data_IF_293226618337
#
_entry.id   IF_293226618337
#
_cell.length_a   1.000
_cell.length_b   1.000
_cell.length_c   1.000
_cell.angle_alpha   90.00
_cell.angle_beta   90.00
_cell.angle_gamma   90.00
#
_symmetry.space_group_name_H-M   'P 1'
#
loop_
_entity.id
_entity.type
_entity.pdbx_description
1 polymer ?
#
# COMPACT_ATOMS: atom_id res chain seq x y z
N UNK A 1 13.02 -9.09 -7.80
CA UNK A 1 12.39 -10.74 -6.66
C UNK A 1 10.88 -10.42 -6.60
N UNK A 2 10.34 -9.39 -5.88
CA UNK A 2 9.66 -9.10 -5.34
C UNK A 2 8.30 -8.79 -6.79
N UNK A 3 8.49 -7.96 -7.44
CA UNK A 3 7.99 -7.61 -8.53
C UNK A 3 7.78 -8.67 -9.57
N UNK A 4 8.35 -9.73 -9.56
CA UNK A 4 8.37 -10.64 -10.56
C UNK A 4 7.48 -11.51 -9.99
N UNK A 5 7.68 -11.58 -8.28
CA UNK A 5 6.54 -13.08 -7.60
C UNK A 5 4.86 -12.00 -7.43
N UNK A 6 5.41 -10.85 -7.61
CA UNK A 6 3.50 -10.09 -8.11
C UNK A 6 3.38 -10.53 -9.52
N UNK A 7 3.67 -10.39 -10.58
CA UNK A 7 3.42 -10.64 -11.97
C UNK A 7 3.22 -12.34 -12.18
N UNK A 8 4.20 -12.82 -11.88
CA UNK A 8 3.66 -14.54 -11.33
C UNK A 8 2.66 -14.70 -10.90
N UNK A 9 1.84 -14.40 -9.57
CA UNK A 9 0.85 -14.37 -8.77
C UNK A 9 -0.63 -13.66 -9.64
N UNK A 10 -0.74 -12.53 -10.49
CA UNK A 10 -1.71 -12.33 -11.10
C UNK A 10 -0.88 -11.52 -12.59
N UNK A 11 -1.61 -12.48 -13.43
CA UNK A 11 -1.80 -12.39 -15.01
C UNK A 11 -2.34 -11.10 -15.32
N UNK A 12 -3.16 -10.40 -14.38
CA UNK A 12 -3.82 -9.00 -14.97
C UNK A 12 -2.67 -7.78 -14.37
N UNK A 13 -1.62 -7.99 -13.83
CA UNK A 13 -1.10 -6.72 -13.44
C UNK A 13 0.02 -6.36 -14.62
N UNK A 14 -0.40 -5.46 -14.98
CA UNK A 14 0.53 -4.88 -15.98
C UNK A 14 1.98 -3.97 -15.72
N UNK A 15 1.90 -3.90 -14.28
CA UNK A 15 2.35 -2.88 -13.10
C UNK A 15 2.36 -2.86 -12.11
N UNK A 16 3.59 -3.01 -11.42
CA UNK A 16 3.82 -3.04 -10.23
C UNK A 16 4.72 -1.41 -9.87
N UNK A 17 4.45 -0.92 -8.66
CA UNK A 17 5.39 0.59 -8.05
C UNK A 17 5.28 0.20 -6.97
N UNK A 18 6.69 0.51 -6.53
CA UNK A 18 6.93 0.35 -5.40
C UNK A 18 7.50 2.21 -4.90
N UNK A 19 7.17 2.35 -3.15
CA UNK A 19 7.36 3.76 -2.93
C UNK A 19 7.67 3.75 -1.43
N UNK A 20 7.90 5.44 -1.14
CA UNK A 20 8.30 5.31 0.56
C UNK A 20 7.49 6.64 0.72
N UNK A 21 6.44 6.73 0.45
CA UNK A 21 4.99 8.00 1.24
C UNK A 21 5.14 8.05 2.47
N UNK A 22 6.21 9.05 3.04
CA UNK A 22 6.20 9.66 4.43
C UNK A 22 4.58 9.51 5.18
N UNK A 23 3.87 9.59 4.57
CA UNK A 23 2.22 9.71 5.37
C UNK A 23 1.84 8.46 5.48
N UNK A 24 1.85 7.91 4.43
CA UNK A 24 1.40 6.60 4.40
C UNK A 24 2.67 5.32 4.82
N UNK A 25 3.72 5.78 5.33
CA UNK A 25 4.97 4.73 6.15
C UNK A 25 4.57 5.62 7.66
N UNK A 26 4.09 6.04 8.01
CA UNK A 26 3.85 7.27 9.40
C UNK A 26 2.32 6.32 9.95
N UNK A 27 1.42 7.11 9.45
CA UNK A 27 -0.04 6.14 9.57
C UNK A 27 -0.29 4.84 9.74
N UNK A 28 1.10 4.30 9.02
CA UNK A 28 0.69 2.71 8.91
C UNK A 28 1.36 1.76 10.44
N UNK A 29 2.44 2.63 11.01
CA UNK A 29 3.19 2.10 11.99
C UNK A 29 2.60 1.36 12.81
N UNK A 30 1.79 1.12 13.37
CA UNK A 30 0.92 0.69 14.92
C UNK A 30 -0.23 0.31 14.43
N UNK A 31 -0.58 0.39 13.35
CA UNK A 31 -2.06 -0.71 12.77
C UNK A 31 -1.59 -2.15 11.46
N UNK A 32 -2.60 -3.11 11.59
CA UNK A 32 -2.48 -3.67 10.79
C UNK A 32 -3.73 -3.38 9.28
N UNK A 33 -3.99 -2.77 9.44
CA UNK A 33 -4.77 -2.01 8.48
C UNK A 33 -4.71 -0.54 8.34
N UNK A 34 -4.70 0.31 7.26
CA UNK A 34 -5.43 1.65 6.98
C UNK A 34 -6.70 1.98 6.47
N UNK A 35 -7.47 2.69 6.84
CA UNK A 35 -8.98 2.69 6.73
C UNK A 35 -9.01 4.07 5.73
N UNK A 36 -8.80 4.92 4.76
CA UNK A 36 -8.89 6.32 4.75
C UNK A 36 -9.97 6.71 4.62
N UNK A 37 -10.07 8.15 5.74
CA UNK A 37 -10.84 8.75 5.68
C UNK A 37 -11.63 9.73 5.30
N UNK A 38 -10.97 9.89 4.14
CA UNK A 38 -11.12 11.04 2.78
C UNK A 38 -12.34 10.26 2.00
N UNK A 39 -13.07 10.86 1.13
CA UNK A 39 -13.57 10.59 0.13
C UNK A 39 -13.04 9.53 -1.07
N UNK A 40 -11.72 10.15 -1.53
CA UNK A 40 -11.11 9.62 -2.63
C UNK A 40 -10.29 8.04 -1.86
N UNK A 41 -9.93 8.17 -1.15
CA UNK A 41 -9.69 6.48 -0.58
C UNK A 41 -10.81 5.99 -0.18
N UNK A 42 -12.37 6.32 0.07
CA UNK A 42 -13.03 5.13 0.64
C UNK A 42 -13.50 5.10 -0.21
N UNK A 43 -13.44 5.60 -1.90
CA UNK A 43 -14.04 5.22 -3.27
C UNK A 43 -13.03 3.79 -3.34
N UNK A 44 -11.77 4.48 -3.50
CA UNK A 44 -10.66 3.86 -4.25
C UNK A 44 -10.31 2.04 -3.02
N UNK A 45 -10.57 2.32 -1.97
CA UNK A 45 -9.82 1.29 -1.33
C UNK A 45 -11.06 1.50 0.15
N UNK A 46 -11.73 0.02 -0.04
CA UNK A 46 -12.26 -0.17 0.89
C UNK A 46 -11.69 -0.94 2.26
N UNK A 47 -10.19 -1.06 2.24
CA UNK A 47 -8.86 -0.83 3.63
C UNK A 47 -8.00 -0.91 2.43
N UNK A 48 -6.42 -0.55 3.53
CA UNK A 48 -5.35 -1.15 2.63
C UNK A 48 -4.67 -1.98 3.47
N UNK A 49 -3.92 -3.07 3.31
CA UNK A 49 -3.51 -4.10 3.39
C UNK A 49 -2.04 -3.39 4.69
N UNK A 50 -1.70 -4.14 5.93
CA UNK A 50 -0.39 -3.74 6.45
C UNK A 50 0.92 -4.75 6.99
N UNK A 51 1.51 -5.17 6.15
CA UNK A 51 2.49 -6.20 6.24
C UNK A 51 3.28 -6.03 7.36
N UNK A 52 3.33 -7.01 8.29
CA UNK A 52 4.30 -7.15 9.37
C UNK A 52 5.14 -7.94 8.77
N UNK A 53 6.79 -7.80 8.54
CA UNK A 53 7.74 -8.56 8.38
C UNK A 53 8.60 -8.60 8.90
N UNK A 54 9.47 -8.98 9.89
CA UNK A 54 10.74 -9.34 10.30
C UNK A 54 11.73 -8.64 9.97
N UNK A 55 12.55 -7.23 10.22
CA UNK A 55 13.96 -7.12 8.94
C UNK A 55 14.84 -8.05 8.87
N UNK A 56 14.89 -8.95 9.62
CA UNK A 56 16.10 -9.88 9.35
C UNK A 56 15.23 -11.31 8.30
N UNK A 57 14.40 -11.32 8.18
CA UNK A 57 13.25 -11.86 6.99
C UNK A 57 12.91 -11.22 6.27
N UNK A 58 13.00 -9.71 6.05
CA UNK A 58 12.07 -8.75 4.90
C UNK A 58 13.02 -9.91 3.34
N UNK A 59 13.71 -9.91 3.27
CA UNK A 59 14.01 -10.04 1.85
C UNK A 59 13.85 -11.86 1.36
N UNK A 60 13.46 -13.11 2.09
CA UNK A 60 12.92 -13.80 2.29
C UNK A 60 11.02 -13.97 2.12
N UNK A 61 11.05 -13.44 2.98
CA UNK A 61 8.95 -13.77 3.06
C UNK A 61 8.14 -12.49 1.81
N UNK A 62 8.99 -10.91 1.80
CA UNK A 62 8.63 -10.07 1.09
C UNK A 62 8.12 -10.29 0.17
N UNK A 63 8.42 -11.00 -1.16
CA UNK A 63 8.09 -10.96 -2.76
C UNK A 63 6.61 -12.76 -2.49
N UNK A 64 6.49 -13.15 -1.32
CA UNK A 64 5.68 -14.11 -1.58
C UNK A 64 4.47 -13.28 -0.85
N UNK A 65 4.54 -12.68 0.85
CA UNK A 65 3.59 -12.73 1.27
C UNK A 65 2.76 -10.74 0.55
N UNK A 66 4.08 -10.18 -0.50
CA UNK A 66 3.45 -8.56 -1.29
C UNK A 66 2.48 -9.15 -2.49
N UNK A 67 3.31 -10.08 -3.27
CA UNK A 67 2.13 -10.77 -3.73
C UNK A 67 1.11 -11.93 -4.16
N UNK A 68 1.39 -12.29 -2.72
CA UNK A 68 -0.17 -13.10 -2.27
C UNK A 68 -1.32 -11.98 -1.65
N UNK A 69 -0.86 -10.79 -0.99
CA UNK A 69 -1.90 -9.48 -0.94
C UNK A 69 -2.79 -9.04 -1.87
N UNK A 70 -1.83 -8.59 -3.01
CA UNK A 70 -2.47 -7.74 -4.07
C UNK A 70 -2.56 -8.68 -5.28
N UNK A 71 -3.23 -10.41 -4.61
CA UNK A 71 -4.45 -10.64 -5.90
C UNK A 71 -5.09 -9.72 -5.36
N UNK A 72 -5.63 -9.72 -3.86
CA UNK A 72 -6.84 -9.16 -3.39
C UNK A 72 -7.13 -8.02 -3.62
N UNK A 73 -6.09 -7.06 -3.40
CA UNK A 73 -6.01 -5.70 -3.12
C UNK A 73 -4.54 -5.01 -3.83
N UNK A 74 -5.47 -3.55 -4.60
CA UNK A 74 -4.37 -2.73 -5.54
C UNK A 74 -3.05 -1.96 -4.92
N UNK A 75 -3.17 -1.98 -3.55
CA UNK A 75 -2.03 -1.90 -2.83
C UNK A 75 -2.17 -2.34 -1.82
N UNK A 76 -0.91 -2.10 -0.76
CA UNK A 76 -0.38 -2.62 0.20
C UNK A 76 0.73 -2.31 0.85
N UNK A 77 1.06 -1.80 1.89
CA UNK A 77 2.07 -1.14 2.65
C UNK A 77 2.73 -2.22 3.41
N UNK A 78 3.74 -2.07 3.47
CA UNK A 78 4.88 -3.10 4.32
C UNK A 78 5.53 -1.99 5.27
N UNK A 79 4.94 -2.26 7.02
CA UNK A 79 5.24 -1.37 8.02
C UNK A 79 6.29 -0.80 8.34
N UNK A 80 6.68 0.64 8.31
CA UNK A 80 7.70 0.79 8.18
C UNK A 80 8.94 0.81 6.84
N UNK A 81 8.44 0.29 6.21
CA UNK A 81 8.82 0.38 4.19
C UNK A 81 8.68 0.98 3.76
N UNK A 82 7.23 0.54 3.08
CA UNK A 82 7.31 1.12 2.36
C UNK A 82 5.62 1.00 1.35
N UNK A 83 5.25 1.01 0.50
CA UNK A 83 4.19 1.21 -0.44
C UNK A 83 4.37 0.19 -1.37
N UNK A 84 3.41 -0.85 -1.92
CA UNK A 84 3.26 -1.58 -2.98
C UNK A 84 2.31 -1.80 -3.61
N UNK A 85 1.54 -0.96 -4.69
CA UNK A 85 0.77 -1.40 -5.48
C UNK A 85 0.70 -1.84 -7.36
N UNK A 86 -0.51 -2.37 -7.62
CA UNK A 86 -0.17 -2.91 -8.71
C UNK A 86 -1.70 -2.49 -9.47
N UNK A 87 -1.18 -3.00 -10.95
CA UNK A 87 -2.48 -2.00 -11.69
C UNK A 87 -2.61 -3.18 -13.40
N UNK A 88 -3.25 -2.98 -13.94
CA UNK A 88 -3.23 -3.18 -15.60
C UNK A 88 -2.90 -1.91 -16.69
N UNK A 89 -2.16 -0.71 -15.53
CA UNK A 89 -1.96 -0.30 -16.22
C UNK A 89 -0.65 0.94 -15.42
N UNK A 90 0.58 1.49 -15.88
CA UNK A 90 1.57 1.97 -14.99
C UNK A 90 0.51 3.40 -14.49
N UNK A 91 -0.04 4.55 -15.05
CA UNK A 91 -0.95 5.13 -14.85
C UNK A 91 -1.61 5.08 -13.77
N UNK A 92 -2.64 3.60 -13.60
CA UNK A 92 -3.61 3.05 -12.72
C UNK A 92 -2.62 2.76 -12.01
N UNK A 93 -1.57 2.19 -11.30
CA UNK A 93 -0.29 1.96 -10.35
C UNK A 93 -0.10 3.58 -9.66
N UNK A 94 0.29 4.03 -10.44
CA UNK A 94 1.19 5.56 -10.37
C UNK A 94 -0.20 6.27 -9.24
N UNK A 95 -1.31 6.13 -10.28
CA UNK A 95 -2.87 6.39 -9.44
C UNK A 95 -2.73 5.77 -8.02
N UNK A 96 -3.21 4.55 -7.58
CA UNK A 96 -2.77 4.07 -6.46
C UNK A 96 -1.73 4.27 -5.00
N UNK A 97 -0.54 4.84 -5.93
CA UNK A 97 0.42 5.71 -4.98
C UNK A 97 0.23 7.17 -4.47
N UNK A 98 -0.44 7.27 -5.55
CA UNK A 98 -0.62 9.32 -5.11
C UNK A 98 -1.72 9.27 -4.41
N UNK A 99 -2.99 8.28 -4.38
CA UNK A 99 -4.16 8.63 -3.70
C UNK A 99 -4.04 7.72 -2.46
N UNK A 100 -3.17 6.83 -2.36
CA UNK A 100 -3.03 6.60 -0.53
C UNK A 100 -2.07 7.49 -0.25
N UNK A 101 -1.29 8.08 -0.81
CA UNK A 101 -0.22 9.35 0.34
C UNK A 101 -1.07 10.24 0.55
N UNK A 102 -1.92 10.84 -0.43
CA UNK A 102 -2.52 11.88 -0.18
C UNK A 102 -3.91 11.56 0.74
N UNK A 103 -4.44 10.36 0.99
CA UNK A 103 -5.54 9.87 2.16
C UNK A 103 -4.62 9.56 3.63
N UNK A 104 -3.11 9.24 3.15
CA UNK A 104 -2.95 9.47 4.49
C UNK A 104 -2.50 10.69 5.30
N UNK A 105 -2.29 11.80 4.16
CA UNK A 105 -1.46 12.81 4.71
C UNK A 105 -2.87 13.41 4.91
N UNK A 106 -3.77 13.69 4.32
CA UNK A 106 -5.49 14.10 5.07
C UNK A 106 -5.60 13.79 6.16
N UNK A 107 -5.75 12.65 6.61
CA UNK A 107 -5.84 11.90 8.27
C UNK A 107 -4.70 12.38 8.60
N UNK A 108 -3.71 12.21 8.62
CA UNK A 108 -2.52 13.14 9.47
C UNK A 108 -3.38 14.53 10.11
N UNK A 109 -3.34 15.06 8.82
CA UNK A 109 -3.67 17.02 9.15
C UNK A 109 -5.22 16.81 9.91
N UNK A 110 -5.94 15.86 9.19
CA UNK A 110 -6.89 15.96 10.07
C UNK A 110 -7.26 15.45 11.36
N UNK A 111 -6.57 14.65 11.92
CA UNK A 111 -6.24 14.33 13.06
C UNK A 111 -5.62 15.42 14.01
N UNK A 112 -4.62 16.13 13.62
CA UNK A 112 -3.81 17.43 13.81
C UNK A 112 -5.21 18.56 14.36
N UNK A 113 -6.24 18.83 13.77
CA UNK A 113 -7.07 19.39 13.30
C UNK A 113 -8.12 19.44 14.25
N UNK A 114 -8.34 18.31 14.81
CA UNK A 114 -9.40 17.92 15.63
C UNK A 114 -10.63 17.04 14.54
N UNK A 115 -10.35 16.83 13.49
CA UNK A 115 -11.76 16.43 13.12
C UNK A 115 -11.60 15.27 12.67
N UNK A 116 -10.80 14.36 13.21
CA UNK A 116 -10.77 12.63 13.73
C UNK A 116 -10.12 12.15 14.78
#
# INVERSE_FOLDING_TARGET
>A
RLHLAVYQSNPQTLAVLHSHGPYSVAMTMDNEEFLPADFEGQLYFSRVPVLTIPYDQYEARSPRMVAEVLMDYPIAVVRGHGVYACADSLNLAYKWTCSLELSAKTAFIAQQAGKI
#
